data_IF_623960259307
#
_entry.id   IF_623960259307
#
_cell.length_a   1.000
_cell.length_b   1.000
_cell.length_c   1.000
_cell.angle_alpha   90.00
_cell.angle_beta   90.00
_cell.angle_gamma   90.00
#
_symmetry.space_group_name_H-M   'P 1'
#
loop_
_entity.id
_entity.type
_entity.pdbx_description
1 polymer ?
#
# COMPACT_ATOMS: atom_id res chain seq x y z
N UNK A 1 -12.93 -5.15 5.48
CA UNK A 1 -12.96 -6.15 4.39
C UNK A 1 -13.45 -7.27 4.02
N UNK A 2 -13.88 -7.66 3.09
CA UNK A 2 -14.29 -8.34 2.67
C UNK A 2 -13.58 -10.01 3.39
N UNK A 3 -14.54 -10.86 3.38
CA UNK A 3 -13.50 -12.31 3.85
C UNK A 3 -12.77 -12.80 2.81
N UNK A 4 -12.79 -12.57 1.47
CA UNK A 4 -11.68 -13.18 0.95
C UNK A 4 -10.33 -12.89 0.96
N UNK A 5 -10.55 -11.53 1.62
CA UNK A 5 -9.51 -10.78 1.28
C UNK A 5 -8.47 -11.09 3.16
N UNK A 6 -9.62 -11.62 4.13
CA UNK A 6 -8.75 -11.77 5.01
C UNK A 6 -7.73 -13.12 5.28
N UNK A 7 -8.73 -14.11 4.17
CA UNK A 7 -7.72 -15.70 4.18
C UNK A 7 -6.45 -15.48 3.45
N UNK A 8 -6.57 -14.44 2.73
CA UNK A 8 -5.01 -14.29 1.96
C UNK A 8 -3.96 -13.16 3.32
N UNK A 9 -4.18 -12.94 3.74
CA UNK A 9 -3.52 -11.95 4.80
C UNK A 9 -3.28 -13.30 5.44
N UNK A 10 -4.43 -14.23 6.04
CA UNK A 10 -3.79 -14.84 6.85
C UNK A 10 -2.59 -16.12 6.65
N UNK A 11 -2.54 -16.40 5.21
CA UNK A 11 -1.44 -17.18 4.57
C UNK A 11 -0.10 -16.61 4.09
N UNK A 12 -0.45 -15.20 4.30
CA UNK A 12 0.73 -14.27 4.50
C UNK A 12 1.07 -13.28 5.10
N UNK A 13 0.54 -13.40 6.42
CA UNK A 13 1.20 -12.58 7.84
C UNK A 13 0.34 -12.53 8.98
N UNK A 14 -0.66 -13.22 8.66
CA UNK A 14 -1.65 -13.27 9.94
C UNK A 14 -2.17 -12.31 9.73
N UNK A 15 -2.84 -11.54 10.83
CA UNK A 15 -3.17 -9.93 11.03
C UNK A 15 -2.49 -8.94 11.52
N UNK A 16 -1.32 -9.06 11.24
CA UNK A 16 -0.50 -7.62 11.09
C UNK A 16 -0.16 -7.44 9.84
N UNK A 17 -0.50 -6.05 9.26
CA UNK A 17 -0.91 -5.38 8.09
C UNK A 17 0.24 -4.12 8.36
N UNK A 18 0.53 -3.47 6.94
CA UNK A 18 1.48 -2.28 6.74
C UNK A 18 0.64 -1.71 5.75
N UNK A 19 0.28 -0.43 6.39
CA UNK A 19 -0.42 0.91 5.38
C UNK A 19 0.90 1.06 4.77
N UNK A 20 0.37 1.87 3.54
CA UNK A 20 1.34 2.40 2.83
C UNK A 20 1.19 2.96 1.86
N UNK A 21 0.77 4.88 1.98
CA UNK A 21 0.70 5.48 1.00
C UNK A 21 1.78 5.59 -0.42
N UNK A 22 1.26 4.91 -1.63
CA UNK A 22 1.65 5.31 -2.76
C UNK A 22 1.36 6.41 -3.28
N UNK A 23 2.98 6.71 -4.53
CA UNK A 23 2.69 7.99 -4.89
C UNK A 23 1.32 8.42 -6.04
N UNK A 24 0.38 7.59 -6.52
CA UNK A 24 -0.46 7.15 -7.38
C UNK A 24 -1.78 7.61 -6.43
N UNK A 25 -1.64 8.37 -5.26
CA UNK A 25 -2.48 8.43 -4.17
C UNK A 25 -3.50 7.26 -3.94
N UNK A 26 -3.09 6.12 -3.61
CA UNK A 26 -3.86 5.26 -3.23
C UNK A 26 -2.92 4.30 -1.70
N UNK A 27 -3.92 3.77 -1.23
CA UNK A 27 -3.84 3.21 0.41
C UNK A 27 -3.15 1.69 0.50
N UNK A 28 -1.80 1.28 -0.29
CA UNK A 28 -1.94 -0.10 -0.03
C UNK A 28 -1.97 -0.72 1.71
N UNK A 29 -2.52 -1.67 1.57
CA UNK A 29 -2.26 -2.90 2.55
C UNK A 29 -1.77 -4.20 2.32
N UNK A 30 -0.94 -3.95 2.83
CA UNK A 30 0.39 -5.67 2.36
C UNK A 30 0.58 -6.46 4.03
N UNK A 31 0.84 -7.69 3.93
CA UNK A 31 1.02 -8.27 4.73
C UNK A 31 2.19 -7.97 5.16
N UNK A 32 2.64 -7.62 6.62
CA UNK A 32 3.82 -7.24 7.31
C UNK A 32 4.75 -8.37 6.63
N UNK A 33 5.25 -9.47 6.00
CA UNK A 33 5.69 -10.13 5.02
C UNK A 33 6.51 -9.94 4.00
N UNK A 34 5.03 -8.87 3.21
CA UNK A 34 5.52 -8.49 1.89
C UNK A 34 6.46 -7.29 2.13
N UNK A 35 5.53 -6.59 3.09
CA UNK A 35 6.24 -5.56 3.62
C UNK A 35 7.88 -5.43 3.68
N UNK A 36 8.32 -6.86 4.82
CA UNK A 36 9.72 -6.73 5.04
C UNK A 36 10.37 -7.33 3.55
N UNK A 37 10.34 -7.82 2.80
CA UNK A 37 10.35 -7.97 1.16
C UNK A 37 10.87 -6.93 0.59
N UNK A 38 9.79 -6.26 0.36
CA UNK A 38 10.16 -4.69 -0.13
C UNK A 38 10.90 -3.95 0.48
N UNK A 39 11.09 -3.74 1.44
CA UNK A 39 12.20 -3.26 2.36
C UNK A 39 13.62 -3.73 1.92
N UNK A 40 13.63 -5.07 1.86
CA UNK A 40 14.88 -5.29 1.41
C UNK A 40 15.45 -5.09 0.44
N UNK A 41 14.69 -5.28 -0.89
CA UNK A 41 14.56 -4.50 -2.27
C UNK A 41 14.86 -3.30 -1.66
N UNK A 42 14.21 -1.95 -1.10
CA UNK A 42 14.75 -0.81 -0.95
C UNK A 42 16.34 -0.55 -0.62
N UNK A 43 16.83 -1.52 0.42
CA UNK A 43 17.92 -0.98 0.65
C UNK A 43 19.21 -1.68 0.15
N UNK A 44 18.76 -2.25 -1.27
CA UNK A 44 20.07 -2.95 -2.26
C UNK A 44 20.52 -4.34 -1.52
N UNK A 45 20.44 -5.72 -2.07
CA UNK A 45 21.10 -6.41 -1.70
C UNK A 45 23.05 -5.62 -1.54
N UNK A 46 23.71 -5.76 -0.53
CA UNK A 46 24.70 -5.40 -0.16
C UNK A 46 25.33 -3.77 0.11
N UNK A 47 25.19 -4.04 1.40
CA UNK A 47 26.60 -3.22 2.25
C UNK A 47 26.34 -3.42 3.20
N UNK A 48 27.66 -3.44 4.38
CA UNK A 48 27.34 -2.52 5.63
C UNK A 48 27.69 -1.39 5.84
N UNK A 49 27.58 -0.23 5.11
CA UNK A 49 27.91 0.99 4.71
C UNK A 49 26.92 1.94 4.77
N UNK A 50 26.88 3.21 5.63
CA UNK A 50 26.16 4.03 5.39
C UNK A 50 25.26 4.64 4.67
N UNK A 51 24.55 4.47 4.49
CA UNK A 51 23.21 5.20 3.51
C UNK A 51 24.00 6.10 3.12
N UNK A 52 23.46 6.92 1.48
CA UNK A 52 23.49 7.98 1.25
C UNK A 52 22.89 9.12 1.21
N UNK A 53 22.94 10.57 1.32
CA UNK A 53 22.09 11.33 1.45
C UNK A 53 20.39 11.47 0.96
N UNK A 54 20.50 10.94 -0.70
CA UNK A 54 19.89 10.59 -1.42
C UNK A 54 19.17 9.53 -0.74
N UNK A 55 19.83 8.14 -0.68
CA UNK A 55 19.13 7.06 0.18
C UNK A 55 17.97 7.50 1.27
N UNK A 56 18.50 7.92 2.39
CA UNK A 56 18.15 8.73 3.83
C UNK A 56 17.00 9.38 3.15
N UNK A 57 17.23 10.78 2.62
CA UNK A 57 15.96 11.31 1.69
C UNK A 57 14.64 10.59 1.08
N UNK A 58 14.74 9.14 0.36
CA UNK A 58 14.06 8.09 -0.36
C UNK A 58 13.70 7.92 0.88
N UNK A 59 14.36 6.94 1.88
CA UNK A 59 13.80 6.62 3.24
C UNK A 59 12.39 7.27 3.75
N UNK A 60 13.06 8.66 4.21
CA UNK A 60 12.47 9.18 5.09
C UNK A 60 10.75 9.33 4.33
N UNK A 61 10.53 9.69 3.45
CA UNK A 61 9.64 10.05 2.25
C UNK A 61 8.71 8.45 2.22
N UNK A 62 9.46 7.20 1.85
CA UNK A 62 8.47 6.13 2.19
C UNK A 62 8.14 5.85 3.51
N UNK A 63 9.10 5.89 4.57
CA UNK A 63 8.56 5.12 5.95
C UNK A 63 7.23 6.30 6.71
N UNK A 64 7.92 7.80 6.17
CA UNK A 64 6.64 8.90 6.73
C UNK A 64 5.46 8.65 6.31
N UNK A 65 5.11 7.52 5.14
CA UNK A 65 3.73 7.38 4.35
C UNK A 65 3.72 5.93 4.94
N UNK A 66 4.52 5.22 5.88
CA UNK A 66 3.93 3.85 6.69
C UNK A 66 3.23 3.82 7.75
N UNK A 67 2.91 2.94 8.06
CA UNK A 67 2.16 2.62 9.54
C UNK A 67 1.84 1.39 9.85
N UNK A 68 2.67 0.51 10.46
CA UNK A 68 1.95 -0.68 11.12
C UNK A 68 0.65 -0.83 11.43
N UNK A 69 -0.25 -1.70 11.10
CA UNK A 69 -1.57 -2.06 11.97
C UNK A 69 -2.07 -3.46 12.05
N UNK A 70 -3.14 -3.98 12.62
CA UNK A 70 -3.64 -4.98 12.51
C UNK A 70 -4.89 -5.03 12.61
N UNK A 71 -5.32 -6.01 11.34
CA UNK A 71 -6.91 -6.01 11.43
C UNK A 71 -7.23 -6.88 12.29
N UNK A 72 -8.54 -5.73 12.91
CA UNK A 72 -9.18 -6.20 14.03
C UNK A 72 -10.28 -7.49 13.61
N UNK A 73 -10.60 -8.27 14.71
CA UNK A 73 -11.52 -9.40 14.68
C UNK A 73 -12.55 -9.47 13.58
N UNK A 74 -13.11 -7.80 13.21
CA UNK A 74 -14.40 -7.76 12.19
C UNK A 74 -13.90 -7.31 10.99
N UNK A 75 -12.54 -7.66 10.41
CA UNK A 75 -11.92 -7.25 9.46
C UNK A 75 -11.47 -6.17 9.18
N UNK A 76 -11.78 -4.78 10.35
CA UNK A 76 -11.33 -3.34 10.09
C UNK A 76 -10.04 -3.03 10.26
N UNK A 77 -9.68 -2.12 9.70
CA UNK A 77 -8.42 -1.15 9.79
C UNK A 77 -8.89 0.41 9.77
N UNK A 78 -8.00 0.80 10.38
CA UNK A 78 -7.74 1.98 10.76
C UNK A 78 -6.91 3.13 9.85
N UNK A 79 -7.11 4.20 9.31
CA UNK A 79 -6.26 4.89 8.42
C UNK A 79 -6.47 6.13 9.18
N UNK A 80 -4.84 6.35 9.46
CA UNK A 80 -4.33 8.01 10.04
C UNK A 80 -4.99 8.85 9.39
N UNK A 81 -5.09 10.00 10.12
CA UNK A 81 -5.49 10.81 9.83
C UNK A 81 -4.86 11.81 8.65
N UNK A 82 -3.39 11.91 8.50
CA UNK A 82 -2.44 11.91 7.42
C UNK A 82 -2.16 11.40 6.09
N UNK A 83 -2.85 10.26 6.30
CA UNK A 83 -3.18 9.29 5.14
C UNK A 83 -4.55 9.97 4.51
N UNK A 84 -5.56 9.77 5.12
CA UNK A 84 -6.87 10.61 4.80
C UNK A 84 -6.44 11.77 3.85
N UNK A 85 -5.94 12.76 4.44
CA UNK A 85 -5.30 13.54 3.87
C UNK A 85 -4.58 13.70 2.81
N UNK A 86 -3.63 13.05 2.87
CA UNK A 86 -3.03 12.27 1.73
C UNK A 86 -3.75 12.53 0.54
N UNK A 87 -4.66 11.10 0.92
CA UNK A 87 -5.30 10.52 -0.59
C UNK A 87 -6.52 11.08 -0.86
N UNK A 88 -6.97 12.13 0.17
CA UNK A 88 -7.82 12.73 -0.51
C UNK A 88 -9.26 12.13 0.30
N UNK A 89 -9.29 11.37 0.96
CA UNK A 89 -10.12 10.35 1.84
C UNK A 89 -11.09 11.08 2.88
N UNK A 90 -12.59 11.56 2.70
CA UNK A 90 -12.92 12.27 3.38
C UNK A 90 -14.03 11.11 4.03
N UNK A 91 -14.57 11.51 5.67
CA UNK A 91 -15.10 10.65 6.08
C UNK A 91 -16.68 10.15 5.20
N UNK A 92 -16.77 9.03 5.53
CA UNK A 92 -18.41 8.39 4.48
C UNK A 92 -18.00 8.36 3.16
N UNK A 93 -16.91 9.16 2.56
CA UNK A 93 -16.54 8.67 1.04
C UNK A 93 -16.32 7.20 0.80
N UNK A 94 -17.54 6.76 -0.78
CA UNK A 94 -16.98 5.59 -1.44
C UNK A 94 -15.69 5.38 -1.57
N UNK A 95 -15.08 3.90 -1.76
CA UNK A 95 -13.92 3.48 -2.10
C UNK A 95 -14.06 2.52 -2.76
N UNK A 96 -12.64 2.23 -3.47
CA UNK A 96 -12.66 0.87 -4.40
C UNK A 96 -11.78 0.51 -3.84
N UNK A 97 -11.86 -1.20 -4.08
CA UNK A 97 -10.59 -1.77 -3.02
C UNK A 97 -10.54 -2.97 -4.75
N UNK A 98 -9.04 -2.92 -4.60
CA UNK A 98 -8.37 -4.10 -5.26
C UNK A 98 -7.16 -4.42 -4.76
N UNK A 99 -7.29 -6.28 -5.42
CA UNK A 99 -6.25 -7.03 -4.93
C UNK A 99 -5.11 -6.33 -6.02
N UNK A 100 -4.17 -6.91 -5.39
CA UNK A 100 -2.61 -6.71 -6.67
C UNK A 100 -1.67 -7.62 -6.07
N UNK A 101 -2.28 -9.17 -6.18
CA UNK A 101 -1.82 -10.35 -5.72
C UNK A 101 -2.05 -10.61 -4.18
N UNK A 102 -0.96 -10.68 -3.09
CA UNK A 102 -0.98 -10.83 -1.66
C UNK A 102 -1.53 -9.93 -0.93
N UNK A 103 -1.57 -8.80 -1.79
CA UNK A 103 -1.86 -6.92 -1.08
C UNK A 103 -3.03 -6.76 -1.53
N UNK A 104 -3.77 -5.65 -0.78
CA UNK A 104 -4.64 -4.88 -1.18
C UNK A 104 -4.36 -3.59 -1.75
N UNK A 105 -5.30 -2.88 -2.55
CA UNK A 105 -4.99 -1.68 -2.85
C UNK A 105 -6.13 -0.70 -2.95
N UNK A 106 -6.29 0.49 -1.48
CA UNK A 106 -7.79 1.33 -1.36
C UNK A 106 -7.39 2.55 -1.99
N UNK A 107 -8.93 3.02 -2.88
CA UNK A 107 -8.89 3.99 -4.36
C UNK A 107 -9.82 4.83 -3.80
N UNK A 108 -9.82 6.45 -4.07
CA UNK A 108 -11.17 7.17 -4.30
C UNK A 108 -11.82 6.38 -5.50
N UNK A 109 -12.87 6.35 -5.57
CA UNK A 109 -13.89 6.10 -7.47
C UNK A 109 -13.10 7.18 -8.19
N UNK A 110 -12.58 8.45 -8.14
CA UNK A 110 -12.28 9.25 -9.29
C UNK A 110 -10.74 8.40 -9.52
N UNK A 111 -10.11 8.70 -8.27
CA UNK A 111 -8.43 8.37 -8.57
C UNK A 111 -8.15 6.82 -9.46
N UNK A 112 -9.14 5.81 -9.15
CA UNK A 112 -8.94 4.69 -9.48
C UNK A 112 -9.46 4.66 -11.08
N UNK A 113 -10.93 5.16 -11.30
CA UNK A 113 -11.04 5.56 -13.03
C UNK A 113 -9.66 6.40 -13.58
N UNK A 114 -9.15 7.51 -13.19
CA UNK A 114 -7.84 8.13 -13.18
C UNK A 114 -7.03 7.44 -14.11
N UNK A 115 -7.08 5.97 -13.12
CA UNK A 115 -5.51 5.04 -12.92
C UNK A 115 -5.68 4.25 -14.05
N UNK A 116 -6.77 3.19 -13.83
CA UNK A 116 -7.37 2.30 -15.12
C UNK A 116 -6.95 3.09 -16.83
N UNK A 117 -7.49 3.97 -17.08
CA UNK A 117 -7.36 5.24 -18.27
C UNK A 117 -5.98 5.54 -18.42
N UNK A 118 -4.98 5.65 -17.06
CA UNK A 118 -3.55 6.11 -17.85
C UNK A 118 -2.81 4.63 -17.94
N UNK A 119 -3.19 3.48 -17.36
CA UNK A 119 -2.98 2.61 -17.58
C UNK A 119 -3.23 2.03 -18.75
N UNK A 120 -4.30 1.68 -19.04
CA UNK A 120 -5.03 1.06 -20.42
C UNK A 120 -4.45 1.97 -21.68
N UNK A 121 -3.61 3.26 -21.60
CA UNK A 121 -3.59 4.11 -22.76
C UNK A 121 -1.41 4.09 -22.75
N UNK A 122 -1.16 3.51 -21.73
CA UNK A 122 -0.02 3.10 -21.64
C UNK A 122 0.73 2.17 -22.31
N UNK A 123 1.65 2.22 -22.86
CA UNK A 123 2.81 1.27 -23.68
C UNK A 123 2.72 0.01 -22.13
N UNK A 124 2.70 -0.13 -21.43
CA UNK A 124 2.59 -1.08 -20.28
C UNK A 124 1.33 -1.42 -20.04
N UNK A 125 0.50 -0.97 -21.12
CA UNK A 125 -1.03 -1.69 -20.93
C UNK A 125 -1.38 -3.02 -20.61
N UNK A 126 -2.27 -3.58 -20.12
CA UNK A 126 -2.33 -4.78 -19.72
C UNK A 126 -2.57 -5.33 -21.21
N UNK A 127 -1.56 -6.39 -21.83
CA UNK A 127 -1.84 -6.70 -23.15
C UNK A 127 -2.45 -8.17 -23.35
N UNK A 128 -4.21 -8.01 -22.80
CA UNK A 128 -5.16 -9.16 -23.01
C UNK A 128 -5.70 -8.70 -24.19
#
# INVERSE_FOLDING_TARGET
>A
LPSQYLEVFQEHGGERVVLHCWPERCLGILPESTWEVYCQQLSGQGGTGLMTPEQRSRSRLIFSYTSPDTITAQGRITIPEMFREFLGFEPGSKVVVVSTGDSLEVWSESRWAEEVNRVMNSQDGPGF
#
